data_IF_954665067026
#
_entry.id   IF_954665067026
#
_cell.length_a   1.000
_cell.length_b   1.000
_cell.length_c   1.000
_cell.angle_alpha   90.00
_cell.angle_beta   90.00
_cell.angle_gamma   90.00
#
_symmetry.space_group_name_H-M   'P 1'
#
loop_
_entity.id
_entity.type
_entity.pdbx_description
1 polymer ?
#
# COMPACT_ATOMS: atom_id res chain seq x y z
N UNK A 1 -4.79 -58.65 -24.14
CA UNK A 1 -3.74 -57.51 -23.72
C UNK A 1 -3.63 -55.66 -24.19
N UNK A 2 -4.53 -55.41 -24.75
CA UNK A 2 -4.63 -53.89 -25.00
C UNK A 2 -5.50 -53.20 -24.81
N UNK A 3 -6.52 -53.60 -23.71
CA UNK A 3 -7.25 -52.67 -22.89
C UNK A 3 -6.71 -52.58 -21.36
N UNK A 4 -5.35 -53.05 -21.19
CA UNK A 4 -5.25 -52.19 -20.04
C UNK A 4 -3.90 -50.94 -19.86
N UNK A 5 -2.95 -50.92 -21.01
CA UNK A 5 -2.42 -50.14 -21.58
C UNK A 5 -3.64 -48.60 -21.51
N UNK A 6 -4.41 -48.61 -21.89
CA UNK A 6 -5.33 -47.25 -22.35
C UNK A 6 -5.88 -46.90 -21.40
N UNK A 7 -6.25 -47.21 -20.02
CA UNK A 7 -6.49 -47.50 -18.81
C UNK A 7 -5.72 -46.14 -17.99
N UNK A 8 -4.12 -46.65 -18.15
CA UNK A 8 -3.31 -46.16 -17.04
C UNK A 8 -2.73 -44.99 -18.15
N UNK A 9 -2.97 -44.75 -19.07
CA UNK A 9 -2.21 -43.46 -20.00
C UNK A 9 -3.48 -42.36 -19.63
N UNK A 10 -4.98 -42.73 -19.71
CA UNK A 10 -6.03 -41.26 -19.29
C UNK A 10 -6.16 -41.05 -17.84
N UNK A 11 -4.94 -42.44 -16.69
CA UNK A 11 -5.18 -41.97 -15.59
C UNK A 11 -3.45 -41.15 -15.40
N UNK A 12 -2.94 -41.29 -16.18
CA UNK A 12 -1.30 -40.51 -16.12
C UNK A 12 -1.60 -39.01 -16.56
N UNK A 13 -2.30 -39.03 -17.81
CA UNK A 13 -2.47 -37.78 -18.37
C UNK A 13 -3.85 -37.06 -17.41
N UNK A 14 -4.49 -37.19 -17.13
CA UNK A 14 -5.55 -36.30 -15.97
C UNK A 14 -4.79 -36.00 -14.84
N UNK A 15 -4.06 -36.73 -14.33
CA UNK A 15 -3.19 -36.53 -12.75
C UNK A 15 -2.04 -35.08 -13.59
N UNK A 16 -1.54 -35.25 -15.03
CA UNK A 16 -0.55 -34.17 -15.25
C UNK A 16 -1.41 -33.08 -16.03
N UNK A 17 -2.67 -32.98 -16.23
CA UNK A 17 -3.27 -32.09 -16.89
C UNK A 17 -3.49 -31.44 -15.60
N UNK A 18 -3.87 -31.68 -14.02
CA UNK A 18 -4.08 -30.92 -13.13
C UNK A 18 -3.32 -30.40 -12.58
N UNK A 19 -1.97 -31.02 -12.00
CA UNK A 19 -0.66 -30.28 -11.78
C UNK A 19 -0.29 -29.26 -12.86
N UNK A 20 -1.05 -29.61 -14.08
CA UNK A 20 -0.86 -28.06 -14.52
C UNK A 20 -2.02 -27.15 -14.58
N UNK A 21 -2.72 -26.89 -14.57
CA UNK A 21 -3.85 -26.39 -13.90
C UNK A 21 -3.30 -25.47 -12.88
N UNK A 22 -2.73 -26.14 -11.72
CA UNK A 22 -2.18 -25.89 -10.52
C UNK A 22 -1.30 -24.64 -10.84
N UNK A 23 -0.22 -25.13 -11.63
CA UNK A 23 0.36 -24.19 -11.67
C UNK A 23 0.45 -22.98 -12.60
N UNK A 24 -0.85 -23.18 -12.75
CA UNK A 24 -1.18 -21.77 -13.38
C UNK A 24 -2.01 -20.73 -12.77
N UNK A 25 -2.37 -21.19 -11.49
CA UNK A 25 -2.84 -19.79 -10.24
C UNK A 25 -2.02 -18.66 -10.27
N UNK A 26 -2.51 -17.36 -10.71
CA UNK A 26 -1.68 -16.37 -10.10
C UNK A 26 -1.58 -16.37 -8.59
N UNK A 27 -0.32 -16.14 -8.50
CA UNK A 27 -0.15 -15.94 -6.40
C UNK A 27 -0.56 -14.44 -6.75
N UNK A 28 -1.43 -14.65 -5.83
CA UNK A 28 -2.06 -13.17 -5.51
C UNK A 28 -0.99 -12.64 -4.32
N UNK A 29 -0.25 -11.42 -4.21
CA UNK A 29 0.48 -11.29 -3.53
C UNK A 29 -0.20 -10.05 -3.08
N UNK A 30 -0.90 -10.48 -2.34
CA UNK A 30 -1.81 -9.19 -0.80
C UNK A 30 -1.34 -8.81 -0.59
N UNK A 31 -1.36 -7.64 -0.20
CA UNK A 31 -0.99 -6.83 0.57
C UNK A 31 -0.74 -7.67 2.68
N UNK A 32 0.45 -7.93 2.55
CA UNK A 32 0.39 -8.63 4.49
C UNK A 32 0.94 -7.86 5.50
N UNK A 33 0.02 -7.55 6.91
CA UNK A 33 0.91 -7.03 7.51
C UNK A 33 2.25 -7.53 7.80
N UNK A 34 3.51 -6.73 8.18
CA UNK A 34 4.39 -6.63 7.66
C UNK A 34 5.14 -6.15 6.33
N UNK A 35 4.72 -6.17 5.12
CA UNK A 35 4.83 -5.27 4.11
C UNK A 35 5.21 -4.32 3.97
N UNK A 36 6.75 -3.40 3.59
CA UNK A 36 7.22 -2.45 3.75
C UNK A 36 6.77 -1.86 2.37
N UNK A 37 6.03 -0.63 2.37
CA UNK A 37 5.99 0.30 1.46
C UNK A 37 7.01 1.11 1.12
N UNK A 38 7.54 1.38 -0.29
CA UNK A 38 8.61 2.58 -0.15
C UNK A 38 7.91 3.30 -0.81
N UNK A 39 7.80 4.56 -0.64
CA UNK A 39 7.18 5.78 -1.43
C UNK A 39 7.94 6.87 -1.80
N UNK A 40 7.89 7.77 -3.13
CA UNK A 40 8.28 8.86 -3.58
C UNK A 40 7.48 9.29 -3.87
N UNK A 41 7.24 11.01 -2.90
CA UNK A 41 6.63 11.89 -3.24
C UNK A 41 6.46 12.29 -4.99
N UNK A 42 5.23 12.51 -5.24
CA UNK A 42 5.26 12.89 -6.58
C UNK A 42 4.75 14.59 -6.37
N UNK A 43 4.27 14.55 -5.60
CA UNK A 43 3.81 16.32 -5.11
C UNK A 43 3.70 16.48 -3.48
N UNK A 44 4.24 17.68 -3.36
CA UNK A 44 3.61 17.67 -1.72
C UNK A 44 3.76 19.32 -1.95
N UNK A 45 2.47 19.85 -1.35
CA UNK A 45 2.00 21.06 -1.06
C UNK A 45 1.26 21.39 -0.01
N UNK A 46 1.07 23.07 0.11
CA UNK A 46 0.62 23.77 1.55
C UNK A 46 -0.25 24.32 1.03
N UNK A 47 -1.46 24.94 1.44
CA UNK A 47 -1.71 26.33 1.67
C UNK A 47 -2.45 27.00 2.88
N UNK A 48 -1.47 28.02 2.75
CA UNK A 48 -1.41 28.84 4.13
C UNK A 48 -1.57 30.18 4.05
N UNK A 49 -2.55 30.57 4.75
CA UNK A 49 -2.86 32.22 4.49
C UNK A 49 -3.36 32.12 3.11
N UNK A 50 -4.11 31.74 2.24
CA UNK A 50 -4.01 32.25 0.78
C UNK A 50 -3.06 31.69 0.01
N UNK A 51 -2.21 31.34 0.15
CA UNK A 51 -0.80 31.30 -0.60
C UNK A 51 -0.28 29.94 -1.17
N UNK A 52 -0.34 29.54 -2.16
CA UNK A 52 0.48 27.74 -1.98
C UNK A 52 1.76 27.61 -1.88
N UNK A 53 2.38 26.88 -1.43
CA UNK A 53 3.64 26.52 -1.29
C UNK A 53 3.80 25.14 -1.48
N UNK A 54 4.97 24.91 -2.46
CA UNK A 54 5.39 23.70 -2.97
C UNK A 54 6.84 23.45 -2.45
N UNK A 55 6.62 22.10 -1.68
CA UNK A 55 7.81 21.46 -1.15
C UNK A 55 8.75 20.66 -1.87
N UNK A 56 9.87 20.33 -1.78
CA UNK A 56 10.52 19.30 -2.32
C UNK A 56 10.22 17.98 -2.20
N UNK A 57 9.74 17.23 -3.03
CA UNK A 57 9.38 16.02 -2.83
C UNK A 57 10.13 14.74 -2.42
N UNK A 58 10.00 14.43 -1.07
CA UNK A 58 10.44 13.60 0.12
C UNK A 58 10.13 11.84 -0.30
N UNK A 59 11.05 10.77 0.07
CA UNK A 59 10.93 9.41 -0.02
C UNK A 59 10.27 9.31 1.20
N UNK A 60 9.60 8.41 1.66
CA UNK A 60 9.22 7.95 2.80
C UNK A 60 8.32 6.25 2.71
N UNK A 61 9.05 5.54 3.97
CA UNK A 61 8.05 4.26 4.02
C UNK A 61 7.14 4.27 5.12
N UNK A 62 6.33 3.03 4.80
CA UNK A 62 5.23 2.74 6.14
C UNK A 62 5.47 1.28 6.16
N UNK A 63 4.70 0.52 6.95
CA UNK A 63 4.22 -0.78 7.04
C UNK A 63 2.73 -0.36 7.59
N UNK A 64 2.44 -1.90 7.31
CA UNK A 64 0.55 -1.65 8.27
C UNK A 64 1.12 -2.80 9.34
N UNK A 65 0.67 -2.41 10.58
CA UNK A 65 0.78 -3.63 11.32
C UNK A 65 -0.45 -4.92 11.73
N UNK A 66 -0.60 -5.32 12.31
CA UNK A 66 -1.86 -6.19 12.68
C UNK A 66 -2.89 -5.49 13.26
N UNK A 67 -2.64 -4.46 14.04
CA UNK A 67 -4.22 -3.38 14.50
C UNK A 67 -4.93 -2.80 13.50
N UNK A 68 -4.46 -2.61 11.98
CA UNK A 68 -4.61 -2.00 10.84
C UNK A 68 -4.49 -0.80 11.25
N UNK A 69 -3.05 -0.31 11.70
CA UNK A 69 -2.14 0.78 11.49
C UNK A 69 -1.19 1.17 10.90
N UNK A 70 -1.21 2.29 9.53
CA UNK A 70 0.00 2.63 8.92
C UNK A 70 0.95 3.03 10.09
N UNK A 71 2.37 2.81 9.87
CA UNK A 71 3.16 3.63 10.48
C UNK A 71 4.14 3.58 9.75
N UNK A 72 4.32 4.91 9.98
CA UNK A 72 5.64 5.66 8.96
C UNK A 72 6.84 5.50 9.84
N UNK A 73 8.21 5.32 9.10
CA UNK A 73 9.37 5.34 9.47
C UNK A 73 10.01 6.54 10.26
N UNK A 74 11.55 6.62 10.92
CA UNK A 74 11.74 7.56 11.33
C UNK A 74 13.20 8.30 10.77
N UNK A 75 12.81 8.03 9.39
CA UNK A 75 13.79 8.94 8.47
C UNK A 75 13.41 10.06 8.29
N UNK A 76 13.80 11.04 8.30
CA UNK A 76 13.80 12.54 8.19
C UNK A 76 13.02 13.01 6.87
N UNK A 77 11.27 13.01 7.30
CA UNK A 77 10.48 13.22 5.92
C UNK A 77 9.27 13.96 6.87
N UNK A 78 8.03 14.33 5.85
CA UNK A 78 6.85 14.74 6.45
C UNK A 78 6.25 14.01 7.66
N UNK A 79 6.16 12.76 7.11
CA UNK A 79 5.27 11.40 8.06
C UNK A 79 5.97 11.01 8.98
N UNK A 80 6.96 11.67 9.63
CA UNK A 80 8.24 10.91 10.27
C UNK A 80 7.83 10.36 11.58
N UNK A 81 8.01 8.88 11.90
CA UNK A 81 7.13 8.40 13.19
C UNK A 81 5.43 8.94 13.12
N UNK A 82 4.81 9.13 12.26
CA UNK A 82 3.42 9.11 12.16
C UNK A 82 2.39 7.83 12.11
N UNK A 83 1.43 7.55 12.91
CA UNK A 83 0.56 5.83 12.74
C UNK A 83 -0.93 7.00 12.36
N UNK A 84 -1.38 6.28 11.40
CA UNK A 84 -2.85 6.40 10.43
C UNK A 84 -3.79 4.94 10.75
N UNK A 85 -4.74 5.30 11.24
CA UNK A 85 -5.77 4.05 11.28
C UNK A 85 -6.11 3.83 9.85
N UNK A 86 -6.31 2.97 9.64
CA UNK A 86 -6.66 2.16 8.22
C UNK A 86 -8.22 1.89 8.39
N UNK A 87 -9.58 2.26 8.21
CA UNK A 87 -10.70 2.16 8.43
C UNK A 87 -11.61 1.55 7.22
N UNK A 88 -10.92 0.95 6.25
CA UNK A 88 -11.33 0.19 5.34
C UNK A 88 -10.04 -0.50 4.36
N UNK A 89 -10.16 -2.07 3.79
CA UNK A 89 -9.01 -2.54 3.13
C UNK A 89 -10.51 -2.88 1.73
N UNK A 90 -10.11 -2.86 0.45
CA UNK A 90 -10.57 -3.48 -0.36
C UNK A 90 -10.73 -5.20 -0.65
N UNK A 91 -11.05 -5.53 -1.55
CA UNK A 91 -11.66 -7.19 -1.24
C UNK A 91 -9.99 -7.83 -1.79
N UNK A 92 -9.27 -7.15 -2.11
CA UNK A 92 -7.75 -7.59 -2.40
C UNK A 92 -6.79 -6.77 -2.07
N UNK A 93 -6.99 -6.00 -0.65
CA UNK A 93 -5.68 -5.58 0.06
C UNK A 93 -4.78 -4.85 -1.17
N UNK A 94 -5.07 -4.37 -2.12
CA UNK A 94 -4.54 -3.59 -3.19
C UNK A 94 -4.95 -1.68 -3.36
N UNK A 95 -6.10 -2.10 -2.05
CA UNK A 95 -6.75 -0.63 -2.02
C UNK A 95 -6.87 -0.71 0.09
N UNK A 96 -6.61 0.63 0.32
CA UNK A 96 -6.81 0.57 1.52
C UNK A 96 -6.82 2.22 2.26
N UNK A 97 -7.93 2.99 2.45
CA UNK A 97 -8.21 3.85 3.10
C UNK A 97 -8.02 4.59 4.67
N UNK A 98 -8.03 6.04 4.97
CA UNK A 98 -8.17 6.44 6.78
C UNK A 98 -8.75 7.50 6.37
N UNK A 99 -8.56 8.14 7.66
CA UNK A 99 -9.61 9.81 7.65
C UNK A 99 -8.72 10.84 6.87
N UNK A 100 -7.79 10.61 6.61
CA UNK A 100 -6.93 11.62 5.80
C UNK A 100 -5.61 10.89 4.80
N UNK A 101 -5.96 9.89 4.12
CA UNK A 101 -5.53 9.40 3.61
C UNK A 101 -5.80 7.61 2.34
N UNK A 102 -5.56 7.83 1.42
CA UNK A 102 -5.73 6.66 0.61
C UNK A 102 -4.76 6.48 -0.02
N UNK A 103 -4.78 4.74 0.16
CA UNK A 103 -3.46 4.39 -0.66
C UNK A 103 -4.82 3.22 -2.02
N UNK A 104 -4.18 3.50 -3.35
CA UNK A 104 -4.43 2.81 -4.75
C UNK A 104 -3.54 2.41 -5.32
N UNK A 105 -3.61 0.94 -5.61
CA UNK A 105 -2.70 0.06 -6.75
C UNK A 105 -1.27 1.53 -7.08
N UNK A 106 -0.59 1.36 -5.67
CA UNK A 106 1.02 2.04 -5.90
C UNK A 106 0.90 3.74 -5.87
N UNK A 107 -0.30 3.84 -5.51
CA UNK A 107 -0.60 5.18 -5.19
C UNK A 107 -0.63 5.55 -3.72
N UNK A 108 -0.72 6.64 -3.28
CA UNK A 108 -0.90 7.25 -1.80
C UNK A 108 -1.07 8.33 -2.33
N UNK A 109 -2.43 8.86 -1.17
CA UNK A 109 -2.77 10.36 -1.00
C UNK A 109 -3.00 10.68 0.31
N UNK A 110 -2.29 12.17 0.48
CA UNK A 110 -2.82 12.03 2.24
C UNK A 110 -2.96 13.93 1.65
N UNK A 111 -3.93 14.05 2.54
CA UNK A 111 -4.47 15.53 2.66
C UNK A 111 -5.28 15.82 3.98
N UNK A 112 -4.56 16.56 4.82
CA UNK A 112 -5.13 17.81 5.78
C UNK A 112 -5.15 18.66 6.24
N UNK A 113 -6.19 19.25 6.99
CA UNK A 113 -6.11 20.48 7.28
C UNK A 113 -6.46 21.03 8.58
N UNK A 114 -5.48 21.67 9.02
CA UNK A 114 -4.80 22.18 10.48
C UNK A 114 -5.06 23.31 10.81
N UNK A 115 -5.68 23.47 12.17
CA UNK A 115 -5.90 25.10 12.69
C UNK A 115 -4.70 24.78 13.85
N UNK A 116 -3.61 26.14 13.53
CA UNK A 116 -2.37 26.12 14.43
C UNK A 116 -2.97 27.11 15.43
N UNK A 117 -3.11 26.30 17.04
CA UNK A 117 -3.24 27.36 18.35
C UNK A 117 -1.88 28.41 17.84
N UNK A 118 -1.83 29.47 17.58
CA UNK A 118 -0.92 30.63 17.52
C UNK A 118 -1.74 31.81 18.25
N UNK A 119 -1.23 32.37 18.92
CA UNK A 119 -1.39 33.19 19.66
C UNK A 119 -2.46 34.71 18.94
N UNK A 120 -2.49 34.94 18.36
CA UNK A 120 -2.82 35.83 16.94
C UNK A 120 -3.47 35.92 15.84
N UNK A 121 -2.98 34.44 15.13
CA UNK A 121 -4.06 34.02 13.78
C UNK A 121 -4.42 33.08 13.56
N UNK A 122 -5.33 32.37 13.87
CA UNK A 122 -6.28 31.43 13.35
C UNK A 122 -6.03 30.92 11.94
N UNK A 123 -4.57 30.86 11.51
CA UNK A 123 -4.00 30.57 10.41
C UNK A 123 -4.99 28.82 9.59
N UNK A 124 -5.61 28.87 9.02
CA UNK A 124 -5.41 27.44 8.32
C UNK A 124 -5.06 27.20 7.90
N UNK A 125 -3.83 25.87 7.84
CA UNK A 125 -3.30 25.56 6.86
C UNK A 125 -3.85 23.69 6.40
N UNK A 126 -3.80 24.10 4.66
CA UNK A 126 -4.21 22.62 4.31
C UNK A 126 -2.91 21.94 3.87
N UNK A 127 -2.78 20.96 3.41
CA UNK A 127 -1.70 19.92 3.09
C UNK A 127 -1.78 18.65 2.79
N UNK A 128 -1.49 18.98 1.40
CA UNK A 128 -1.79 17.61 0.03
C UNK A 128 -0.17 16.93 -0.31
N UNK A 129 -0.52 16.02 0.04
CA UNK A 129 0.73 14.84 -0.73
C UNK A 129 0.44 13.98 -1.52
N UNK A 130 0.95 13.69 -2.75
CA UNK A 130 0.79 12.76 -3.74
C UNK A 130 2.39 11.56 -3.83
N UNK A 131 2.12 10.76 -3.71
CA UNK A 131 3.07 9.52 -4.15
C UNK A 131 3.03 8.14 -4.76
N UNK A 132 4.19 7.70 -4.80
CA UNK A 132 4.30 6.61 -5.70
C UNK A 132 5.02 5.96 -5.16
N UNK A 133 4.39 4.34 -4.93
CA UNK A 133 5.06 3.21 -3.72
C UNK A 133 5.31 2.08 -4.48
N UNK A 134 6.18 1.19 -4.17
CA UNK A 134 6.87 0.37 -4.59
C UNK A 134 6.67 -0.87 -2.93
N UNK A 135 5.81 -2.00 -3.12
CA UNK A 135 5.83 -2.90 -1.91
C UNK A 135 7.10 -4.02 -1.89
N UNK A 136 7.64 -4.01 -0.72
CA UNK A 136 8.92 -5.23 -0.88
C UNK A 136 8.43 -6.45 0.28
N UNK A 137 7.55 -7.25 -0.81
CA UNK A 137 7.58 -8.39 0.56
C UNK A 137 8.61 -8.49 1.10
N UNK A 138 8.69 -8.86 2.61
CA UNK A 138 9.37 -9.84 3.54
C UNK A 138 9.81 -11.00 3.21
N UNK A 139 10.93 -11.52 2.57
CA UNK A 139 11.03 -12.75 2.00
C UNK A 139 11.46 -13.26 3.00
N UNK A 140 10.45 -14.08 3.63
CA UNK A 140 10.41 -15.39 4.94
C UNK A 140 11.74 -15.98 4.74
N UNK A 141 12.42 -15.72 4.94
CA UNK A 141 13.85 -17.20 4.86
C UNK A 141 13.44 -18.16 5.85
#
# INVERSE_FOLDING_TARGET
>A
MYICMEKNINQIMKKTLLILILSLLPIQSYAKAGDVYYCEMTQAIELKEGKLINYIPQKFKFTIDSDNMVRFGLDPNYFRGSTFEVIEFSDNDEQFYGDNFEYSYGNFYFADVFRWPSTDDDALTATAVSATCAILEEYSV
#
